data_IF_997451829926
#
_entry.id   IF_997451829926
#
_cell.length_a   1.000
_cell.length_b   1.000
_cell.length_c   1.000
_cell.angle_alpha   90.00
_cell.angle_beta   90.00
_cell.angle_gamma   90.00
#
_symmetry.space_group_name_H-M   'P 1'
#
loop_
_entity.id
_entity.type
_entity.pdbx_description
1 polymer ?
#
# COMPACT_ATOMS: atom_id res chain seq x y z
N UNK A 1 30.01 -4.01 6.71
CA UNK A 1 29.44 -3.76 5.58
C UNK A 1 28.88 -4.80 4.45
N UNK A 2 27.89 -5.49 4.99
CA UNK A 2 25.86 -4.58 4.68
C UNK A 2 25.12 -5.25 4.11
N UNK A 3 24.66 -6.44 4.60
CA UNK A 3 23.45 -6.62 4.38
C UNK A 3 22.48 -6.99 5.68
N UNK A 4 22.39 -5.73 5.57
CA UNK A 4 20.54 -5.66 7.10
C UNK A 4 19.67 -6.41 5.86
N UNK A 5 19.31 -7.37 6.37
CA UNK A 5 17.79 -8.41 6.03
C UNK A 5 17.00 -7.75 6.71
N UNK A 6 16.74 -6.06 5.93
CA UNK A 6 15.81 -5.41 6.43
C UNK A 6 14.46 -5.75 5.66
N UNK A 7 14.10 -6.90 5.39
CA UNK A 7 12.56 -7.26 4.78
C UNK A 7 11.53 -7.53 6.40
N UNK A 8 12.14 -6.13 6.79
CA UNK A 8 10.96 -6.17 7.63
C UNK A 8 9.38 -6.02 7.46
N UNK A 9 8.77 -7.17 7.00
CA UNK A 9 7.74 -7.75 7.38
C UNK A 9 6.80 -6.61 6.31
N UNK A 10 7.09 -5.96 5.63
CA UNK A 10 6.40 -5.15 4.73
C UNK A 10 4.82 -5.80 3.48
N UNK A 11 3.70 -4.99 3.81
CA UNK A 11 2.68 -5.62 3.13
C UNK A 11 2.10 -4.76 2.01
N UNK A 12 2.01 -5.29 1.15
CA UNK A 12 1.31 -4.49 -0.12
C UNK A 12 0.08 -3.96 0.20
N UNK A 13 0.26 -2.67 -0.23
CA UNK A 13 -1.13 -1.78 -0.36
C UNK A 13 -1.73 -1.70 -1.71
N UNK A 14 -2.09 -1.42 -2.04
CA UNK A 14 -3.00 -1.05 -3.63
C UNK A 14 -3.62 -0.12 -3.08
N UNK A 15 -3.43 1.41 -3.85
CA UNK A 15 -4.23 2.62 -3.91
C UNK A 15 -4.99 2.33 -5.10
N UNK A 16 -6.00 2.43 -4.99
CA UNK A 16 -7.08 1.50 -6.29
C UNK A 16 -7.72 2.95 -6.93
N UNK A 17 -7.88 4.18 -6.33
CA UNK A 17 -8.12 5.60 -6.79
C UNK A 17 -8.00 6.75 -5.62
N UNK A 18 -8.19 8.09 -6.07
CA UNK A 18 -7.85 9.17 -5.18
C UNK A 18 -8.99 10.00 -5.95
N UNK A 19 -9.91 10.45 -5.02
CA UNK A 19 -11.15 11.68 -4.94
C UNK A 19 -10.52 12.51 -3.74
N UNK A 20 -10.36 14.01 -4.13
CA UNK A 20 -9.83 14.91 -3.57
C UNK A 20 -8.73 14.29 -2.57
N UNK A 21 -8.96 14.10 -0.85
CA UNK A 21 -7.95 14.24 0.24
C UNK A 21 -8.54 12.58 0.29
N UNK A 22 -8.78 11.87 -0.12
CA UNK A 22 -9.18 10.34 -0.13
C UNK A 22 -8.43 9.35 -1.17
N UNK A 23 -7.62 8.25 -0.42
CA UNK A 23 -7.17 7.08 -1.55
C UNK A 23 -8.26 5.76 -0.64
N UNK A 24 -8.48 5.28 -1.64
CA UNK A 24 -9.42 4.14 -1.26
C UNK A 24 -8.33 2.89 -1.87
N UNK A 25 -7.90 2.16 -0.40
CA UNK A 25 -6.83 1.31 -0.50
C UNK A 25 -7.56 -0.60 -0.16
N UNK A 26 -6.89 -1.19 -0.93
CA UNK A 26 -6.97 -2.46 -0.55
C UNK A 26 -5.89 -2.82 0.52
N UNK A 27 -5.80 -4.25 0.81
CA UNK A 27 -4.35 -4.97 1.30
C UNK A 27 -4.58 -5.99 1.37
N UNK A 28 -4.12 -6.82 0.83
CA UNK A 28 -4.33 -8.08 0.41
C UNK A 28 -3.91 -8.86 1.50
N UNK A 29 -3.31 -9.06 1.99
CA UNK A 29 -2.56 -10.03 2.84
C UNK A 29 -3.26 -9.23 4.27
N UNK A 30 -4.26 -8.70 4.20
CA UNK A 30 -4.87 -8.71 5.77
C UNK A 30 -6.81 -8.89 4.87
N UNK A 31 -7.11 -8.23 4.68
CA UNK A 31 -8.26 -8.43 3.59
C UNK A 31 -8.21 -8.76 2.35
N UNK A 32 -8.71 -8.90 1.54
CA UNK A 32 -8.29 -8.77 0.14
C UNK A 32 -9.70 -8.60 -0.46
N UNK A 33 -10.63 -8.36 0.29
CA UNK A 33 -12.29 -7.98 -0.59
C UNK A 33 -12.51 -6.58 -0.04
N UNK A 34 -11.83 -6.08 1.21
CA UNK A 34 -12.01 -5.27 1.98
C UNK A 34 -11.22 -3.77 1.30
N UNK A 35 -12.32 -2.61 1.17
CA UNK A 35 -11.48 -1.24 0.55
C UNK A 35 -11.93 -0.75 1.84
N UNK A 36 -10.61 0.15 1.82
CA UNK A 36 -10.52 1.06 3.06
C UNK A 36 -10.27 2.55 2.51
N UNK A 37 -11.05 3.37 3.32
CA UNK A 37 -10.60 5.08 2.76
C UNK A 37 -9.69 5.47 3.76
N UNK A 38 -8.17 5.65 3.17
CA UNK A 38 -6.96 6.84 4.27
C UNK A 38 -7.30 8.38 3.73
N UNK A 39 -7.01 8.91 4.07
CA UNK A 39 -6.65 10.45 4.15
C UNK A 39 -5.26 9.93 3.12
N UNK A 40 -5.07 10.67 1.70
CA UNK A 40 -3.88 11.22 0.99
C UNK A 40 -3.02 11.41 1.99
N UNK A 41 -2.99 12.50 2.74
CA UNK A 41 -1.90 13.04 3.93
C UNK A 41 -1.33 11.82 4.83
N UNK A 42 -1.78 10.63 4.86
CA UNK A 42 -0.88 9.28 5.62
C UNK A 42 -0.16 8.95 4.94
N UNK A 43 0.18 9.30 3.26
CA UNK A 43 1.18 9.09 2.58
C UNK A 43 2.25 9.68 2.52
N UNK A 44 3.78 9.39 2.16
CA UNK A 44 4.56 10.29 2.06
C UNK A 44 4.49 10.99 1.37
N UNK A 45 4.89 12.42 1.27
CA UNK A 45 4.61 13.77 0.34
C UNK A 45 5.44 13.52 -0.79
N UNK A 46 6.74 12.51 -0.91
CA UNK A 46 7.61 12.40 -1.68
C UNK A 46 6.90 11.46 -2.80
N UNK A 47 6.17 10.66 -2.81
CA UNK A 47 5.07 9.64 -3.23
C UNK A 47 3.42 9.64 -3.10
N UNK A 48 3.31 10.62 -2.56
CA UNK A 48 1.92 10.84 -2.34
C UNK A 48 1.02 10.19 -3.56
N UNK A 49 0.38 9.87 -3.49
CA UNK A 49 -0.75 9.11 -4.54
C UNK A 49 -1.86 10.13 -5.29
N UNK A 50 -2.07 10.59 -6.90
CA UNK A 50 -3.06 11.70 -7.10
C UNK A 50 -4.23 11.39 -7.68
N UNK A 51 -5.56 11.91 -7.38
CA UNK A 51 -6.09 11.99 -8.35
C UNK A 51 -6.18 11.82 -9.68
N UNK A 52 -6.99 10.46 -10.31
CA UNK A 52 -7.09 10.37 -11.60
C UNK A 52 -5.72 9.64 -12.38
N UNK A 53 -5.13 9.52 -11.39
CA UNK A 53 -3.46 8.45 -11.73
C UNK A 53 -4.17 7.02 -11.56
N UNK A 54 -3.79 5.68 -12.37
CA UNK A 54 -3.41 4.91 -12.29
C UNK A 54 -3.56 4.22 -10.71
N UNK A 55 -3.88 3.01 -10.76
CA UNK A 55 -3.81 2.01 -9.08
C UNK A 55 -2.49 1.98 -9.12
N UNK A 56 -1.95 2.28 -7.97
CA UNK A 56 -0.46 2.44 -7.44
C UNK A 56 -0.83 1.21 -6.10
N UNK A 57 1.05 0.74 -6.70
CA UNK A 57 1.27 0.06 -5.07
C UNK A 57 2.45 0.33 -4.48
N UNK A 58 2.00 -0.06 -2.93
CA UNK A 58 3.30 0.26 -2.46
C UNK A 58 3.48 -0.85 -1.30
N UNK A 59 4.69 -0.43 -0.72
CA UNK A 59 5.17 -1.45 0.25
C UNK A 59 4.75 -0.60 1.84
N UNK A 60 4.36 -1.25 2.70
CA UNK A 60 4.32 -0.49 3.87
C UNK A 60 4.17 -1.35 5.32
N UNK A 61 4.86 -1.09 6.51
CA UNK A 61 4.69 -1.98 7.52
C UNK A 61 3.21 -1.71 7.97
N UNK A 62 2.36 -2.35 8.35
CA UNK A 62 0.94 -2.61 8.71
C UNK A 62 0.47 -3.81 9.78
N UNK A 63 -0.23 -3.75 10.75
CA UNK A 63 -0.73 -4.62 11.86
C UNK A 63 -1.92 -5.55 10.84
N UNK A 64 -1.25 -6.65 10.50
CA UNK A 64 -2.39 -7.59 9.78
C UNK A 64 -3.28 -8.17 10.83
N UNK A 65 -2.90 -8.23 11.99
CA UNK A 65 -3.49 -8.41 13.45
C UNK A 65 -5.05 -7.56 13.70
N UNK A 66 -4.79 -6.66 12.93
CA UNK A 66 -6.02 -5.87 12.85
C UNK A 66 -7.73 -6.15 12.96
N UNK A 67 -8.31 -5.97 14.27
CA UNK A 67 -9.52 -6.77 13.71
C UNK A 67 -10.52 -6.04 12.73
N UNK A 68 -10.46 -4.67 12.61
CA UNK A 68 -11.37 -3.71 11.81
C UNK A 68 -10.25 -2.06 11.47
N UNK A 69 -10.28 -1.76 10.31
CA UNK A 69 -9.31 -0.91 9.52
C UNK A 69 -8.73 0.03 9.84
N UNK A 70 -9.28 0.76 11.58
CA UNK A 70 -8.68 1.97 12.01
C UNK A 70 -7.34 1.50 12.58
N UNK A 71 -6.97 -0.08 13.18
CA UNK A 71 -5.82 -0.29 13.44
C UNK A 71 -4.98 -0.83 12.97
N UNK A 72 -5.11 -0.92 11.72
CA UNK A 72 -4.11 -1.04 10.67
C UNK A 72 -2.63 -0.19 10.74
N UNK A 73 -3.09 0.72 10.85
CA UNK A 73 -1.85 2.05 11.25
C UNK A 73 -0.09 1.81 10.13
N UNK A 74 -1.01 2.03 9.32
CA UNK A 74 0.65 2.05 7.90
C UNK A 74 1.56 2.85 8.33
N UNK A 75 3.23 2.79 7.87
CA UNK A 75 4.02 3.31 8.45
C UNK A 75 5.15 2.74 7.39
N UNK A 76 6.14 3.70 7.03
CA UNK A 76 7.63 3.16 6.16
C UNK A 76 6.66 2.62 5.04
N UNK A 77 6.01 3.81 4.12
CA UNK A 77 6.15 3.48 2.94
C UNK A 77 7.00 3.43 1.83
N UNK A 78 6.80 2.53 0.77
CA UNK A 78 7.61 2.55 -0.53
C UNK A 78 6.98 2.31 -1.26
N UNK A 79 7.44 2.80 -2.77
CA UNK A 79 6.81 2.56 -3.87
C UNK A 79 7.25 0.97 -3.93
N UNK A 80 6.58 0.19 -4.19
CA UNK A 80 6.02 -1.20 -4.65
C UNK A 80 6.77 -1.15 -6.03
N UNK A 81 7.60 -1.85 -6.77
CA UNK A 81 7.22 -2.54 -8.48
C UNK A 81 6.07 -3.00 -8.61
N UNK A 82 5.44 -2.42 -9.95
CA UNK A 82 4.55 -2.96 -10.32
C UNK A 82 4.61 -4.52 -10.00
N UNK A 83 3.52 -4.93 -10.24
CA UNK A 83 2.93 -6.31 -10.34
C UNK A 83 3.31 -6.99 -12.12
N UNK A 84 4.56 -7.66 -11.59
CA UNK A 84 4.92 -8.15 -13.17
C UNK A 84 3.50 -9.03 -13.78
N UNK A 85 3.18 -8.80 -14.81
CA UNK A 85 1.76 -9.50 -15.56
C UNK A 85 2.63 -10.71 -15.56
N UNK A 86 2.20 -11.98 -14.91
CA UNK A 86 2.76 -13.13 -15.55
C UNK A 86 2.81 -13.50 -16.73
N UNK A 87 1.93 -12.93 -17.73
CA UNK A 87 1.62 -12.90 -19.37
C UNK A 87 2.92 -12.86 -19.84
N UNK A 88 4.00 -11.89 -19.18
CA UNK A 88 5.47 -11.61 -19.95
C UNK A 88 6.47 -12.23 -19.24
N UNK A 89 6.35 -13.70 -18.67
CA UNK A 89 7.15 -14.48 -18.40
C UNK A 89 6.75 -15.71 -19.38
N UNK A 90 5.88 -15.88 -20.40
CA UNK A 90 5.29 -17.06 -20.96
C UNK A 90 6.44 -16.46 -22.64
#
# INVERSE_FOLDING_TARGET
MGNHDESRWRTLIVVESVQCDRATVRIPGWDPKQRIVWAVSKFPSKIRPKQGEAPRYYLATVNLAAGQPKDLKPSYFEIAPRPVDEESLG
#
